data_IF_331605789184
#
_entry.id   IF_331605789184
#
_cell.length_a   1.000
_cell.length_b   1.000
_cell.length_c   1.000
_cell.angle_alpha   90.00
_cell.angle_beta   90.00
_cell.angle_gamma   90.00
#
_symmetry.space_group_name_H-M   'P 1'
#
loop_
_entity.id
_entity.type
_entity.pdbx_description
1 polymer ?
#
# COMPACT_ATOMS: atom_id res chain seq x y z
N UNK A 1 21.30 -18.73 -1.07
CA UNK A 1 20.09 -17.83 -0.99
C UNK A 1 20.16 -16.97 -1.91
N UNK A 2 19.08 -16.34 -2.75
CA UNK A 2 19.25 -15.12 -3.96
C UNK A 2 19.42 -14.06 -2.65
N UNK A 3 20.29 -13.40 -3.43
CA UNK A 3 19.65 -11.82 -2.62
C UNK A 3 17.72 -11.50 -2.48
N UNK A 4 17.71 -11.28 -3.49
CA UNK A 4 15.79 -11.10 -3.67
C UNK A 4 15.58 -12.37 -2.68
N UNK A 5 15.64 -12.86 -2.36
CA UNK A 5 14.63 -13.89 -1.42
C UNK A 5 15.36 -13.48 0.14
N UNK A 6 16.46 -13.00 0.04
CA UNK A 6 16.96 -12.18 2.01
C UNK A 6 16.51 -11.31 1.64
N UNK A 7 16.36 -9.93 1.25
CA UNK A 7 15.39 -8.88 1.26
C UNK A 7 14.13 -9.47 1.23
N UNK A 8 13.19 -9.82 0.81
CA UNK A 8 11.66 -10.23 1.03
C UNK A 8 12.05 -11.22 2.53
N UNK A 9 12.82 -12.04 3.04
CA UNK A 9 13.10 -12.70 4.23
C UNK A 9 12.87 -11.60 5.26
N UNK A 10 13.73 -10.67 4.57
CA UNK A 10 14.05 -8.98 5.83
C UNK A 10 12.99 -7.99 5.77
N UNK A 11 12.50 -7.85 4.69
CA UNK A 11 11.23 -7.07 4.73
C UNK A 11 10.02 -7.91 5.28
N UNK A 12 9.83 -9.17 5.45
CA UNK A 12 8.41 -9.87 6.08
C UNK A 12 9.11 -9.36 7.88
N UNK A 13 9.85 -10.52 7.90
CA UNK A 13 10.57 -9.79 9.42
C UNK A 13 10.53 -9.00 10.61
N UNK A 14 11.01 -7.86 9.22
CA UNK A 14 11.03 -6.58 9.76
C UNK A 14 9.84 -6.02 9.88
N UNK A 15 8.92 -6.25 9.30
CA UNK A 15 7.50 -5.85 9.77
C UNK A 15 6.43 -6.49 10.26
N UNK A 16 6.99 -8.08 10.42
CA UNK A 16 5.99 -9.09 11.27
C UNK A 16 6.75 -8.09 13.03
N UNK A 17 8.10 -8.24 13.09
CA UNK A 17 8.40 -7.01 14.12
C UNK A 17 7.82 -6.13 14.74
N UNK A 18 8.07 -4.94 13.68
CA UNK A 18 7.21 -3.57 13.96
C UNK A 18 5.78 -3.71 13.88
N UNK A 19 5.69 -4.80 13.81
CA UNK A 19 3.42 -5.04 13.96
C UNK A 19 3.52 -5.85 15.31
N UNK A 20 4.11 -6.11 15.89
CA UNK A 20 4.05 -6.57 17.29
C UNK A 20 4.67 -6.04 18.44
N UNK A 21 5.57 -4.73 17.89
CA UNK A 21 6.28 -4.02 18.86
C UNK A 21 6.25 -2.57 18.50
N UNK A 22 4.62 -2.24 17.40
CA UNK A 22 4.46 -1.04 16.85
C UNK A 22 3.79 -0.43 17.83
N UNK A 23 3.58 -0.26 19.30
CA UNK A 23 2.90 0.42 20.30
C UNK A 23 4.19 1.00 21.41
N UNK A 24 5.49 0.61 21.61
CA UNK A 24 5.93 1.30 22.06
C UNK A 24 7.07 2.06 20.88
N UNK A 25 7.28 1.34 19.55
CA UNK A 25 8.32 2.10 18.67
C UNK A 25 7.82 3.52 18.41
N UNK A 26 6.28 3.37 18.02
CA UNK A 26 5.70 4.66 17.28
C UNK A 26 5.88 6.05 18.71
N UNK A 27 5.95 5.16 20.07
CA UNK A 27 6.41 6.38 20.85
C UNK A 27 8.16 6.74 21.36
N UNK A 28 9.17 6.11 20.58
CA UNK A 28 10.37 6.18 20.77
C UNK A 28 10.20 7.12 19.97
N UNK A 29 11.24 8.15 19.91
CA UNK A 29 11.80 9.47 19.21
C UNK A 29 13.12 9.07 18.52
N UNK A 30 13.00 7.74 17.60
CA UNK A 30 14.29 6.99 16.72
C UNK A 30 13.98 7.16 15.35
N UNK A 31 13.13 8.16 14.94
CA UNK A 31 12.07 8.22 13.74
C UNK A 31 12.69 9.04 12.78
N UNK A 32 13.24 8.66 11.54
CA UNK A 32 14.12 9.59 10.60
C UNK A 32 13.38 9.79 9.50
N UNK A 33 13.86 10.90 8.51
CA UNK A 33 12.93 10.81 7.16
C UNK A 33 14.34 10.33 6.39
N UNK A 34 14.30 9.54 5.57
CA UNK A 34 15.10 9.36 3.90
C UNK A 34 14.12 9.52 2.83
N UNK A 35 14.85 9.88 2.15
CA UNK A 35 13.97 9.92 0.26
C UNK A 35 12.34 10.71 0.74
N UNK A 36 12.04 11.37 1.67
CA UNK A 36 10.43 11.52 1.98
C UNK A 36 9.64 10.26 2.76
N UNK A 37 10.51 9.36 3.29
CA UNK A 37 9.56 8.13 3.48
C UNK A 37 10.56 8.01 5.30
N UNK A 38 9.13 8.19 6.19
CA UNK A 38 9.06 8.29 7.43
C UNK A 38 9.75 6.52 7.82
N UNK A 39 10.61 6.23 9.04
CA UNK A 39 11.02 5.17 9.22
C UNK A 39 12.03 4.94 10.27
N UNK A 40 12.27 4.22 11.29
CA UNK A 40 12.95 3.73 12.38
C UNK A 40 14.41 4.12 11.85
N UNK A 41 15.08 4.69 12.75
CA UNK A 41 16.84 4.67 12.32
C UNK A 41 17.66 3.44 11.89
N UNK A 42 18.20 3.78 11.03
CA UNK A 42 18.49 2.64 10.16
C UNK A 42 19.45 1.36 11.08
N UNK A 43 20.16 2.35 11.96
CA UNK A 43 21.00 1.13 13.38
C UNK A 43 19.70 0.44 14.03
N UNK A 44 18.81 0.60 14.03
CA UNK A 44 18.23 0.26 15.24
C UNK A 44 17.57 -0.38 13.96
N UNK A 45 16.95 -0.72 13.07
CA UNK A 45 16.69 -1.92 11.75
C UNK A 45 17.63 -2.58 11.59
N UNK A 46 18.98 -2.57 11.74
CA UNK A 46 20.51 -3.43 11.30
C UNK A 46 20.30 -4.46 12.56
N UNK A 47 20.00 -3.52 13.94
CA UNK A 47 19.93 -4.11 15.42
C UNK A 47 19.07 -4.90 15.34
N UNK A 48 17.77 -4.65 15.20
CA UNK A 48 17.03 -5.92 15.38
C UNK A 48 16.63 -6.96 14.33
N UNK A 49 17.39 -6.78 12.74
CA UNK A 49 17.26 -7.64 12.23
C UNK A 49 18.42 -8.62 12.31
N UNK A 50 19.39 -7.86 12.79
CA UNK A 50 20.61 -9.12 13.46
C UNK A 50 20.14 -9.99 14.23
N UNK A 51 19.41 -9.74 15.34
CA UNK A 51 18.75 -10.57 16.14
C UNK A 51 17.79 -11.55 15.79
N UNK A 52 17.06 -11.14 14.33
CA UNK A 52 15.61 -11.80 13.94
C UNK A 52 15.80 -12.67 12.82
N UNK A 53 16.97 -12.70 12.01
CA UNK A 53 17.25 -13.02 10.54
C UNK A 53 19.40 -13.68 10.84
N UNK A 54 19.70 -14.73 11.51
CA UNK A 54 21.07 -14.94 11.30
C UNK A 54 21.83 -15.17 10.11
N UNK A 55 21.04 -15.10 9.20
CA UNK A 55 21.46 -14.91 8.03
C UNK A 55 22.46 -13.81 7.57
N UNK A 56 21.38 -12.48 8.14
CA UNK A 56 21.83 -11.27 8.17
C UNK A 56 23.23 -10.82 9.02
N UNK A 57 23.43 -11.59 9.83
CA UNK A 57 24.89 -11.54 11.04
C UNK A 57 25.71 -12.45 9.97
N UNK A 58 25.46 -13.13 9.48
CA UNK A 58 26.34 -13.83 8.75
C UNK A 58 27.28 -12.74 7.86
N UNK A 59 26.50 -11.97 7.00
CA UNK A 59 26.65 -11.13 6.05
C UNK A 59 26.77 -9.80 6.56
N UNK A 60 26.86 -9.27 7.55
CA UNK A 60 27.25 -8.14 7.99
C UNK A 60 29.06 -7.83 8.16
N UNK A 61 29.56 -8.57 8.51
CA UNK A 61 30.65 -8.19 8.31
C UNK A 61 31.07 -7.77 7.07
N UNK A 62 30.70 -8.72 6.36
CA UNK A 62 30.92 -8.36 4.65
C UNK A 62 30.23 -7.15 3.73
N UNK A 63 28.98 -6.90 4.42
CA UNK A 63 28.30 -5.56 4.22
C UNK A 63 28.73 -4.07 4.27
N UNK A 64 29.58 -4.55 5.96
CA UNK A 64 29.86 -3.57 6.51
C UNK A 64 31.48 -3.30 6.02
N UNK A 65 32.26 -4.24 5.60
CA UNK A 65 33.10 -3.55 5.03
C UNK A 65 33.40 -2.96 3.53
N UNK A 66 32.05 -3.24 2.77
CA UNK A 66 31.87 -2.45 1.78
C UNK A 66 30.83 -0.91 1.90
N UNK A 67 30.51 -0.66 2.84
CA UNK A 67 30.08 0.62 3.33
C UNK A 67 29.47 0.32 4.72
N UNK A 68 29.92 1.61 5.62
CA UNK A 68 29.65 1.76 6.53
C UNK A 68 28.99 2.89 7.37
N UNK A 69 28.12 3.33 5.86
CA UNK A 69 27.35 4.08 6.24
C UNK A 69 26.13 3.32 6.78
N UNK A 70 25.04 3.34 8.02
CA UNK A 70 23.67 2.72 7.66
C UNK A 70 22.67 2.94 6.80
N UNK A 71 22.73 4.22 6.66
CA UNK A 71 21.42 4.63 5.47
C UNK A 71 21.95 3.73 4.45
N UNK A 72 22.88 3.27 3.61
CA UNK A 72 23.22 2.54 2.56
C UNK A 72 22.58 1.53 2.55
N UNK A 73 23.39 0.74 3.90
CA UNK A 73 22.89 -0.53 4.11
C UNK A 73 20.96 -1.15 4.16
N UNK A 74 20.78 0.21 4.76
CA UNK A 74 19.07 -0.29 4.91
C UNK A 74 18.53 -0.04 3.41
N UNK A 75 19.17 0.96 2.71
CA UNK A 75 18.78 1.34 1.29
C UNK A 75 19.10 -0.45 0.38
N UNK A 76 20.50 -0.55 0.57
CA UNK A 76 20.83 -1.57 -0.24
C UNK A 76 19.96 -3.32 0.12
N UNK A 77 19.51 -3.03 1.61
CA UNK A 77 18.92 -4.20 1.73
C UNK A 77 17.45 -4.20 1.28
N UNK A 78 16.65 -2.83 0.32
CA UNK A 78 15.92 -2.81 0.36
C UNK A 78 14.34 -2.82 1.35
N UNK A 79 14.88 -2.02 2.05
CA UNK A 79 14.26 -1.51 4.17
C UNK A 79 13.77 0.09 3.69
N UNK A 80 14.26 0.77 2.54
CA UNK A 80 13.78 1.88 2.67
C UNK A 80 12.35 2.05 2.56
N UNK A 81 11.39 1.99 3.41
CA UNK A 81 10.14 1.82 3.23
C UNK A 81 8.99 2.52 4.67
N UNK A 82 7.89 2.91 4.90
CA UNK A 82 7.06 3.74 5.64
C UNK A 82 7.14 2.37 6.35
N UNK A 83 7.36 1.79 7.70
CA UNK A 83 6.53 0.52 8.09
C UNK A 83 4.86 0.70 8.47
N UNK A 84 4.48 1.63 8.42
CA UNK A 84 3.19 2.47 8.75
C UNK A 84 2.39 2.15 7.52
N UNK A 85 3.38 2.50 6.53
CA UNK A 85 2.19 2.62 5.02
C UNK A 85 2.65 0.80 4.55
N UNK A 86 3.20 0.39 4.68
CA UNK A 86 3.50 -1.08 4.17
C UNK A 86 2.54 -2.02 5.18
N UNK A 87 2.07 -1.72 6.52
CA UNK A 87 1.06 -2.60 7.32
C UNK A 87 -0.13 -2.76 6.58
N UNK A 88 0.10 -0.95 6.37
CA UNK A 88 -1.45 -0.41 5.88
C UNK A 88 -2.28 -1.38 4.89
N UNK A 89 -0.84 -1.01 4.00
CA UNK A 89 -1.08 -1.97 2.41
C UNK A 89 -1.35 -3.61 2.77
N UNK A 90 -0.91 -4.40 3.71
CA UNK A 90 -0.80 -5.54 3.99
C UNK A 90 -2.42 -5.72 4.92
N UNK A 91 -2.86 -5.05 5.11
CA UNK A 91 -4.58 -5.15 5.94
C UNK A 91 -4.88 -5.16 4.68
N UNK A 92 -5.15 -4.15 3.61
CA UNK A 92 -6.11 -3.77 2.16
C UNK A 92 -6.25 -4.52 1.87
N UNK A 93 -4.91 -5.62 1.62
CA UNK A 93 -4.93 -6.76 0.50
C UNK A 93 -5.56 -8.09 1.24
N UNK A 94 -5.07 -8.13 2.88
CA UNK A 94 -5.80 -9.11 3.47
C UNK A 94 -7.39 -8.91 3.60
N UNK A 95 -8.05 -7.60 3.41
CA UNK A 95 -9.49 -6.93 3.62
C UNK A 95 -10.48 -7.41 1.89
N UNK A 96 -9.76 -7.18 0.97
CA UNK A 96 -10.14 -7.28 0.05
C UNK A 96 -10.61 -8.91 -0.23
N UNK A 97 -11.81 -9.21 0.23
CA UNK A 97 -12.57 -10.60 -0.11
C UNK A 97 -12.34 -10.69 -1.61
N UNK A 98 -12.22 -11.70 -1.84
CA UNK A 98 -11.94 -12.41 -2.86
C UNK A 98 -13.88 -12.08 -4.09
N UNK A 99 -14.04 -10.94 -3.59
CA UNK A 99 -15.21 -10.39 -4.90
C UNK A 99 -14.28 -11.24 -6.40
N UNK A 100 -15.01 -12.23 -6.96
CA UNK A 100 -14.95 -12.70 -8.20
C UNK A 100 -14.94 -11.65 -9.26
N UNK A 101 -14.34 -11.94 -10.46
CA UNK A 101 -14.19 -10.95 -11.65
C UNK A 101 -15.06 -10.99 -12.29
N UNK A 102 -15.70 -9.86 -12.25
CA UNK A 102 -16.77 -9.49 -13.64
C UNK A 102 -17.09 -10.19 -14.33
N UNK A 103 -18.24 -11.21 -14.19
CA UNK A 103 -18.44 -11.81 -15.18
C UNK A 103 -19.09 -10.78 -16.84
N UNK A 104 -18.60 -11.23 -17.89
CA UNK A 104 -18.24 -9.84 -18.51
C UNK A 104 -19.96 -9.54 -19.09
N UNK A 105 -20.53 -8.65 -18.96
CA UNK A 105 -21.62 -7.83 -19.44
C UNK A 105 -20.74 -7.65 -20.93
N UNK A 106 -21.26 -8.29 -21.60
CA UNK A 106 -20.92 -7.63 -23.29
C UNK A 106 -22.68 -6.48 -23.62
N UNK A 107 -21.64 -4.91 -23.20
CA UNK A 107 -22.50 -4.12 -23.45
C UNK A 107 -22.32 -3.99 -24.92
N UNK A 108 -22.93 -4.25 -25.97
CA UNK A 108 -23.55 -4.28 -27.32
C UNK A 108 -22.92 -2.89 -28.15
N UNK A 109 -22.73 -2.79 -29.20
CA UNK A 109 -21.69 -1.69 -29.85
C UNK A 109 -22.99 -0.06 -29.82
N UNK A 110 -22.16 0.54 -29.57
CA UNK A 110 -22.64 2.32 -29.45
C UNK A 110 -23.11 2.58 -30.49
N UNK A 111 -24.49 2.66 -31.31
CA UNK A 111 -25.05 3.37 -32.30
C UNK A 111 -24.82 4.71 -31.75
N UNK A 112 -23.79 5.46 -33.10
CA UNK A 112 -23.89 6.69 -33.03
C UNK A 112 -24.55 7.79 -32.38
N UNK A 113 -24.47 8.52 -31.64
CA UNK A 113 -25.52 9.42 -31.08
C UNK A 113 -26.10 10.71 -31.92
N UNK A 114 -27.00 10.87 -32.18
CA UNK A 114 -27.29 11.84 -32.87
C UNK A 114 -27.94 13.18 -31.59
N UNK A 115 -27.70 14.34 -32.13
CA UNK A 115 -27.72 15.45 -31.02
C UNK A 115 -29.11 15.51 -30.45
N UNK A 116 -29.36 16.06 -29.29
CA UNK A 116 -30.91 16.26 -28.52
C UNK A 116 -31.52 16.90 -29.26
N UNK A 117 -32.33 16.25 -29.54
CA UNK A 117 -33.94 17.04 -29.81
C UNK A 117 -34.42 17.69 -28.39
N UNK A 118 -34.68 18.94 -28.23
CA UNK A 118 -34.91 19.94 -27.11
C UNK A 118 -36.33 19.25 -26.55
N UNK A 119 -36.73 18.52 -25.52
CA UNK A 119 -37.84 18.31 -25.26
C UNK A 119 -39.14 19.41 -25.16
N UNK A 120 -39.72 19.94 -25.70
CA UNK A 120 -40.86 21.22 -25.52
C UNK A 120 -41.87 20.10 -25.63
N UNK A 121 -42.16 19.42 -24.51
CA UNK A 121 -43.56 19.09 -24.34
C UNK A 121 -44.02 18.50 -22.42
N UNK A 122 -43.39 19.37 -21.31
CA UNK A 122 -43.95 19.13 -20.13
C UNK A 122 -44.78 20.33 -19.76
N UNK A 123 -45.55 20.94 -20.51
CA UNK A 123 -46.99 21.70 -20.25
C UNK A 123 -47.70 20.77 -19.64
N UNK A 124 -47.83 20.91 -18.17
CA UNK A 124 -48.60 20.22 -17.39
C UNK A 124 -49.91 20.61 -17.71
N UNK A 125 -50.25 19.00 -17.78
CA UNK A 125 -52.23 19.09 -17.75
C UNK A 125 -52.59 20.14 -16.11
N UNK A 126 -52.99 21.22 -16.74
CA UNK A 126 -53.72 21.75 -15.21
C UNK A 126 -55.48 21.45 -15.58
N UNK A 127 -56.25 20.38 -14.59
CA UNK A 127 -57.04 19.85 -14.51
C UNK A 127 -58.52 20.89 -14.70
N UNK A 128 -59.37 19.74 -15.30
CA UNK A 128 -60.93 19.73 -14.64
C UNK A 128 -61.84 21.40 -15.08
N UNK A 129 -62.74 20.55 -15.99
CA UNK A 129 -63.98 19.97 -15.98
C UNK A 129 -64.94 19.91 -16.81
N UNK A 130 -65.32 19.07 -17.53
CA UNK A 130 -66.77 18.66 -18.45
C UNK A 130 -68.02 19.07 -17.60
N UNK A 131 -68.82 19.73 -17.99
CA UNK A 131 -69.95 19.91 -17.17
C UNK A 131 -71.34 19.47 -18.62
N UNK A 132 -71.78 18.41 -18.12
CA UNK A 132 -72.78 18.22 -19.43
C UNK A 132 -74.28 18.77 -19.61
N UNK A 133 -74.83 18.72 -20.66
CA UNK A 133 -75.99 19.62 -20.81
C UNK A 133 -76.77 20.73 -21.06
#
# INVERSE_FOLDING_TARGET
>A
MNIDQLRRSLKDRWLDYYEANRSWISRLSIWVSCEGKRRPSSSFILGVLSTEEPRLTEMLPLIVDLSNHPDRIVVALGLNFDPEQELNHKQLKAETPKYLPASSATEAPQKPRRPAEVDEACEGRNRTTPSPQ
#
